data_IF_185168317036
#
_entry.id   IF_185168317036
#
_cell.length_a   1.000
_cell.length_b   1.000
_cell.length_c   1.000
_cell.angle_alpha   90.00
_cell.angle_beta   90.00
_cell.angle_gamma   90.00
#
_symmetry.space_group_name_H-M   'P 1'
#
loop_
_entity.id
_entity.type
_entity.pdbx_description
1 polymer ?
#
# COMPACT_ATOMS: atom_id res chain seq x y z
N UNK A 1 3.26 30.76 17.90
CA UNK A 1 3.02 29.61 17.72
C UNK A 1 3.78 29.25 16.42
N UNK A 2 4.55 28.65 16.54
CA UNK A 2 5.19 28.51 15.26
C UNK A 2 4.61 26.94 14.69
N UNK A 3 4.11 27.09 13.56
CA UNK A 3 3.40 26.31 12.86
C UNK A 3 4.29 25.26 12.30
N UNK A 4 4.25 24.21 12.64
CA UNK A 4 5.41 22.90 12.36
C UNK A 4 4.48 21.78 11.42
N UNK A 5 5.37 21.11 10.75
CA UNK A 5 4.58 20.10 9.72
C UNK A 5 4.47 18.93 10.75
N UNK A 6 3.05 18.52 10.97
CA UNK A 6 2.84 17.01 12.03
C UNK A 6 2.83 16.09 11.29
N UNK A 7 2.44 15.98 10.04
CA UNK A 7 2.33 14.71 9.14
C UNK A 7 1.77 15.13 7.83
N UNK A 8 1.86 13.58 6.89
CA UNK A 8 1.03 13.52 5.70
C UNK A 8 0.30 12.60 5.43
N UNK A 9 -0.81 12.58 4.94
CA UNK A 9 -2.12 11.78 5.07
C UNK A 9 -2.30 11.64 3.66
N UNK A 10 -2.12 9.60 3.70
CA UNK A 10 -2.35 9.63 2.17
C UNK A 10 -3.61 8.14 2.23
N UNK A 11 -4.59 8.20 1.76
CA UNK A 11 -5.33 7.09 1.72
C UNK A 11 -4.97 6.01 0.65
N UNK A 12 -5.25 4.83 1.10
CA UNK A 12 -4.40 3.37 0.65
C UNK A 12 -5.95 2.74 0.29
N UNK A 13 -5.72 1.93 -0.86
CA UNK A 13 -6.60 1.00 -0.70
C UNK A 13 -6.46 -0.17 0.19
N UNK A 14 -5.39 -0.45 -0.02
CA UNK A 14 -5.02 -2.00 1.43
C UNK A 14 -4.18 -1.15 2.49
N UNK A 15 -4.49 -1.38 3.90
CA UNK A 15 -3.88 -1.17 4.32
C UNK A 15 -2.60 -1.86 4.97
N UNK A 16 -2.30 -3.36 5.24
CA UNK A 16 -0.70 -4.09 5.15
C UNK A 16 -0.48 -4.37 4.11
N UNK A 17 -0.28 -4.58 2.29
CA UNK A 17 0.00 -3.86 1.59
C UNK A 17 1.38 -2.37 1.43
N UNK A 18 0.65 -1.84 2.04
CA UNK A 18 1.16 -0.32 2.02
C UNK A 18 1.95 -0.04 3.23
N UNK A 19 1.30 -0.61 4.87
CA UNK A 19 2.39 -0.65 5.76
C UNK A 19 3.32 -1.29 5.78
N UNK A 20 3.78 -2.67 4.81
CA UNK A 20 4.67 -3.38 4.71
C UNK A 20 5.80 -2.22 3.63
N UNK A 21 5.07 -1.99 2.74
CA UNK A 21 5.84 -0.61 1.46
C UNK A 21 6.84 0.14 2.71
N UNK A 22 5.82 1.07 3.25
CA UNK A 22 6.75 2.16 3.93
C UNK A 22 7.50 1.61 5.33
N UNK A 23 7.10 0.49 6.20
CA UNK A 23 8.03 -0.31 6.78
C UNK A 23 9.00 -0.79 6.28
N UNK A 24 9.23 -1.89 5.74
CA UNK A 24 10.08 -3.22 5.63
C UNK A 24 10.68 -2.81 4.52
N UNK A 25 10.37 -1.86 3.16
CA UNK A 25 11.11 -1.40 2.37
C UNK A 25 11.67 0.00 2.85
N UNK A 26 10.66 0.89 3.10
CA UNK A 26 11.57 2.06 3.43
C UNK A 26 12.16 2.68 4.85
N UNK A 27 12.09 1.28 5.50
CA UNK A 27 12.51 1.93 7.10
C UNK A 27 11.54 2.81 8.15
N UNK A 28 10.44 2.87 7.69
CA UNK A 28 9.59 3.38 8.63
C UNK A 28 9.17 2.73 10.24
N UNK A 29 8.71 2.90 11.34
CA UNK A 29 8.31 2.35 12.24
C UNK A 29 6.95 2.70 12.42
N UNK A 30 6.05 1.97 13.02
CA UNK A 30 4.49 1.76 13.39
C UNK A 30 4.62 2.70 14.60
N UNK A 31 4.29 4.07 14.72
CA UNK A 31 4.01 5.14 16.04
C UNK A 31 2.59 4.55 16.57
N UNK A 32 1.44 4.38 15.71
CA UNK A 32 0.21 4.25 16.25
C UNK A 32 -0.86 3.55 15.18
N UNK A 33 -1.79 2.31 15.19
CA UNK A 33 -2.54 1.38 14.45
C UNK A 33 -4.17 1.91 15.06
N UNK A 34 -5.00 2.61 14.47
CA UNK A 34 -6.34 2.42 15.03
C UNK A 34 -7.60 1.97 14.24
N UNK A 35 -7.50 0.60 14.21
CA UNK A 35 -8.69 0.15 12.86
C UNK A 35 -10.01 0.22 13.56
N UNK A 36 -11.06 0.83 12.35
CA UNK A 36 -12.23 0.59 12.65
C UNK A 36 -12.97 2.14 13.23
N UNK A 37 -11.64 3.36 13.18
CA UNK A 37 -12.18 4.40 13.40
C UNK A 37 -13.41 5.46 12.73
N UNK A 38 -14.49 5.43 13.64
CA UNK A 38 -15.52 6.18 12.70
C UNK A 38 -16.15 6.94 13.87
N UNK A 39 -17.56 7.63 13.74
CA UNK A 39 -17.97 8.57 14.71
C UNK A 39 -18.17 9.89 14.16
N UNK A 40 -19.37 10.57 14.81
CA UNK A 40 -19.49 12.36 14.32
C UNK A 40 -18.66 13.24 14.16
N UNK A 41 -17.62 12.96 15.16
CA UNK A 41 -16.28 13.48 15.39
C UNK A 41 -15.30 13.00 13.85
N UNK A 42 -15.45 11.62 13.97
CA UNK A 42 -14.48 11.55 12.50
C UNK A 42 -15.05 12.01 11.56
N UNK A 43 -16.40 11.53 10.99
CA UNK A 43 -17.47 12.46 10.29
C UNK A 43 -17.33 13.54 9.91
N UNK A 44 -17.19 14.42 10.44
CA UNK A 44 -17.16 16.23 10.54
C UNK A 44 -15.61 16.43 10.05
N UNK A 45 -14.54 15.53 10.77
CA UNK A 45 -13.44 16.45 10.49
C UNK A 45 -12.74 16.05 9.03
N UNK A 46 -13.39 14.60 8.44
CA UNK A 46 -13.14 14.48 6.55
C UNK A 46 -14.27 14.89 5.89
N UNK A 47 -15.22 15.73 6.53
CA UNK A 47 -16.39 15.95 5.65
C UNK A 47 -17.10 14.61 4.86
N UNK A 48 -17.13 13.83 5.68
CA UNK A 48 -18.08 12.37 5.34
C UNK A 48 -19.08 12.31 6.08
N UNK A 49 -19.93 11.76 5.65
CA UNK A 49 -21.40 11.15 6.59
C UNK A 49 -20.78 9.65 6.65
N UNK A 50 -21.18 9.33 8.06
CA UNK A 50 -20.61 8.01 8.66
C UNK A 50 -19.36 7.55 8.19
N UNK A 51 -18.51 8.69 8.37
CA UNK A 51 -17.23 7.96 7.76
C UNK A 51 -16.51 6.90 8.81
N UNK A 52 -15.80 5.69 8.36
CA UNK A 52 -15.42 4.25 8.80
C UNK A 52 -13.55 4.28 7.89
N UNK A 53 -12.49 4.31 9.18
CA UNK A 53 -11.70 3.56 8.28
C UNK A 53 -10.59 2.90 9.41
N UNK A 54 -9.71 2.41 8.62
CA UNK A 54 -8.50 1.59 9.80
C UNK A 54 -7.37 3.26 9.13
N UNK A 55 -6.67 3.24 10.22
CA UNK A 55 -5.47 4.75 10.10
C UNK A 55 -4.50 3.62 10.52
N UNK A 56 -3.40 4.18 10.45
CA UNK A 56 -1.70 3.79 10.90
C UNK A 56 -1.14 5.13 10.80
N UNK A 57 -0.34 5.36 11.59
CA UNK A 57 0.67 6.79 11.68
C UNK A 57 1.89 5.70 11.82
N UNK A 58 2.71 5.98 10.85
CA UNK A 58 4.16 5.78 10.42
C UNK A 58 4.77 7.03 11.04
N UNK A 59 6.06 6.86 11.80
CA UNK A 59 7.52 7.81 11.82
C UNK A 59 8.24 7.39 11.75
N UNK A 60 9.75 8.27 10.91
CA UNK A 60 11.00 7.46 10.17
C UNK A 60 11.02 9.39 9.76
N UNK A 61 12.41 9.35 9.66
CA UNK A 61 12.89 10.39 9.22
C UNK A 61 12.74 11.62 9.57
N UNK A 62 12.83 11.98 10.97
CA UNK A 62 12.20 13.43 11.34
C UNK A 62 10.22 13.62 10.67
N UNK A 63 10.04 12.81 10.10
CA UNK A 63 8.46 12.93 9.83
C UNK A 63 7.66 11.82 10.13
N UNK A 64 6.41 12.15 9.66
CA UNK A 64 5.13 10.87 9.99
C UNK A 64 4.32 11.74 8.55
N UNK A 65 3.98 9.45 8.89
CA UNK A 65 3.09 9.06 7.36
C UNK A 65 1.54 8.99 8.22
N UNK A 66 0.71 9.37 8.02
CA UNK A 66 -0.86 8.79 8.32
C UNK A 66 -1.45 8.30 7.03
N UNK A 67 -1.62 6.23 7.14
CA UNK A 67 -2.38 6.20 6.40
C UNK A 67 -3.53 5.88 6.50
N UNK A 68 -4.61 5.81 5.63
CA UNK A 68 -6.11 5.56 6.03
C UNK A 68 -6.68 4.81 4.68
N UNK A 69 -7.03 3.86 4.86
CA UNK A 69 -8.13 2.90 4.51
C UNK A 69 -9.19 2.92 4.85
N UNK A 70 -10.49 3.76 4.12
CA UNK A 70 -11.90 3.95 4.66
C UNK A 70 -12.57 2.79 4.18
N UNK A 71 -13.59 2.27 4.61
CA UNK A 71 -14.49 0.77 4.62
C UNK A 71 -15.68 1.67 4.05
N UNK A 72 -15.69 3.52 4.41
CA UNK A 72 -17.23 4.10 4.36
C UNK A 72 -16.65 5.60 4.41
N UNK A 73 -16.78 5.92 3.45
CA UNK A 73 -17.38 5.77 1.96
C UNK A 73 -15.90 5.07 1.45
N UNK A 74 -15.84 3.82 0.50
CA UNK A 74 -15.13 2.96 0.16
C UNK A 74 -14.53 3.81 -1.34
N UNK A 75 -13.10 4.67 -1.02
CA UNK A 75 -12.43 5.26 -2.28
C UNK A 75 -12.74 4.58 -3.72
N UNK A 76 -12.88 5.49 -4.60
CA UNK A 76 -12.99 4.96 -6.17
C UNK A 76 -11.65 4.50 -6.76
N UNK A 77 -11.56 3.36 -7.70
CA UNK A 77 -10.72 3.35 -8.04
C UNK A 77 -9.71 4.01 -9.19
N UNK A 78 -8.67 4.84 -9.10
CA UNK A 78 -8.24 6.06 -9.90
C UNK A 78 -7.91 5.10 -11.39
N UNK A 79 -8.40 6.55 -12.59
CA UNK A 79 -8.46 5.92 -13.65
C UNK A 79 -6.94 5.43 -13.81
N UNK A 80 -6.60 4.52 -15.00
CA UNK A 80 -5.26 4.49 -15.36
C UNK A 80 -4.36 5.92 -15.70
N UNK A 81 -3.14 5.42 -15.02
CA UNK A 81 -2.41 7.01 -15.49
C UNK A 81 -2.20 7.12 -16.93
N UNK A 82 -2.70 8.29 -17.42
CA UNK A 82 -2.49 8.84 -18.50
C UNK A 82 -0.82 8.52 -18.73
N UNK A 83 -0.56 8.01 -20.25
CA UNK A 83 0.80 7.15 -20.75
C UNK A 83 1.59 8.57 -20.48
N UNK A 84 2.45 7.91 -19.93
CA UNK A 84 3.72 8.77 -19.77
C UNK A 84 4.23 9.24 -21.36
N UNK A 85 4.01 10.06 -21.76
CA UNK A 85 5.04 10.66 -22.80
C UNK A 85 6.01 11.27 -22.46
N UNK A 86 7.15 10.61 -22.36
CA UNK A 86 8.43 11.02 -22.50
C UNK A 86 8.58 12.21 -23.22
N UNK A 87 8.07 13.77 -22.66
CA UNK A 87 9.42 14.77 -23.04
C UNK A 87 10.18 14.20 -23.86
N UNK A 88 10.31 14.16 -25.11
CA UNK A 88 11.52 14.44 -25.82
C UNK A 88 12.85 15.07 -24.84
N UNK A 89 14.11 14.97 -24.57
CA UNK A 89 14.82 15.31 -23.58
C UNK A 89 14.66 16.50 -23.89
N UNK A 90 14.73 17.53 -23.62
CA UNK A 90 15.21 18.94 -24.11
C UNK A 90 16.64 19.06 -24.35
N UNK A 91 17.35 18.25 -23.40
CA UNK A 91 18.95 18.61 -23.36
C UNK A 91 19.55 17.53 -24.69
N UNK A 92 19.03 16.90 -25.27
CA UNK A 92 19.57 16.55 -26.28
C UNK A 92 19.60 17.45 -27.83
N UNK A 93 20.69 18.10 -27.49
CA UNK A 93 21.19 19.30 -28.35
C UNK A 93 21.44 18.33 -29.46
N UNK A 94 21.11 18.72 -30.64
CA UNK A 94 21.58 17.95 -32.10
C UNK A 94 22.63 18.25 -32.25
N UNK A 95 23.60 17.44 -31.42
CA UNK A 95 25.16 17.09 -32.05
C UNK A 95 25.05 16.33 -33.16
N UNK A 96 24.81 16.36 -34.30
CA UNK A 96 25.64 15.74 -35.88
C UNK A 96 27.02 15.98 -35.43
N UNK A 97 27.67 14.81 -34.48
CA UNK A 97 29.02 14.95 -34.83
C UNK A 97 29.75 14.07 -35.94
N UNK A 98 30.08 14.87 -36.49
CA UNK A 98 31.01 13.56 -37.59
C UNK A 98 31.60 12.19 -37.17
N UNK A 99 30.94 11.55 -37.87
CA UNK A 99 31.11 9.75 -37.87
C UNK A 99 32.81 9.60 -37.53
N UNK A 100 33.84 10.00 -37.63
CA UNK A 100 34.81 9.67 -37.99
C UNK A 100 35.64 9.44 -36.60
N UNK A 101 34.66 9.98 -35.25
CA UNK A 101 35.94 9.60 -34.26
C UNK A 101 34.88 9.13 -33.10
N UNK A 102 34.82 7.41 -33.04
CA UNK A 102 34.20 6.89 -31.72
C UNK A 102 34.55 5.54 -31.84
N UNK A 103 35.34 5.39 -30.32
CA UNK A 103 36.20 4.57 -29.93
C UNK A 103 35.15 3.65 -29.71
N UNK A 104 35.65 2.62 -29.76
CA UNK A 104 34.49 0.67 -29.55
C UNK A 104 34.14 0.63 -27.94
N UNK A 105 33.06 1.40 -27.37
CA UNK A 105 32.87 0.87 -25.89
C UNK A 105 31.90 0.42 -25.93
N UNK A 106 31.60 -0.97 -25.37
CA UNK A 106 31.00 -1.77 -24.12
C UNK A 106 29.10 -1.65 -24.47
N UNK A 107 28.61 -2.23 -24.69
CA UNK A 107 27.06 -2.14 -24.20
C UNK A 107 27.22 -3.28 -22.85
N UNK A 108 26.65 -2.63 -21.78
CA UNK A 108 26.26 -3.31 -20.82
C UNK A 108 25.05 -2.49 -20.54
N UNK A 109 23.95 -3.27 -20.08
CA UNK A 109 22.77 -2.98 -20.00
C UNK A 109 22.49 -3.93 -18.67
N UNK A 110 22.27 -3.44 -17.55
CA UNK A 110 21.92 -4.18 -16.29
C UNK A 110 20.06 -3.29 -16.11
N UNK A 111 18.95 -3.92 -16.85
CA UNK A 111 17.80 -3.68 -15.97
C UNK A 111 17.53 -3.97 -14.93
N UNK A 112 17.06 -2.80 -14.06
CA UNK A 112 16.75 -3.65 -12.79
C UNK A 112 15.06 -4.13 -12.80
N UNK A 113 15.30 -5.28 -13.11
CA UNK A 113 14.13 -5.79 -12.96
C UNK A 113 13.45 -6.05 -11.74
N UNK A 114 12.57 -5.41 -11.32
CA UNK A 114 11.24 -5.45 -10.20
C UNK A 114 10.89 -7.08 -10.18
N UNK A 115 10.94 -7.64 -9.52
CA UNK A 115 9.57 -8.87 -9.68
C UNK A 115 8.29 -8.82 -9.44
N UNK A 116 7.76 -9.56 -10.70
CA UNK A 116 6.21 -9.84 -10.87
C UNK A 116 5.73 -10.22 -9.30
N UNK A 117 4.71 -9.70 -9.07
CA UNK A 117 3.82 -10.86 -7.92
C UNK A 117 2.89 -11.82 -8.66
N UNK A 118 3.10 -12.77 -8.55
CA UNK A 118 2.13 -14.07 -8.81
C UNK A 118 1.38 -13.97 -8.13
N UNK A 119 0.00 -14.48 -8.54
CA UNK A 119 -1.19 -14.52 -7.85
C UNK A 119 -1.51 -16.65 -7.01
N UNK A 120 -0.93 -16.33 -6.09
CA UNK A 120 -1.33 -17.61 -5.49
C UNK A 120 -2.90 -18.25 -5.35
N UNK A 121 -2.83 -19.18 -6.51
CA UNK A 121 -3.60 -20.12 -6.53
C UNK A 121 -3.71 -21.10 -5.42
N UNK A 122 -5.43 -20.72 -4.65
CA UNK A 122 -6.25 -21.34 -3.92
C UNK A 122 -5.34 -22.57 -3.55
N UNK A 123 -5.29 -23.35 -2.70
CA UNK A 123 -4.96 -24.50 -1.97
C UNK A 123 -5.73 -24.97 -1.11
N UNK A 124 -7.34 -25.49 -1.59
CA UNK A 124 -8.28 -26.16 -1.11
C UNK A 124 -7.81 -27.47 -0.19
N UNK A 125 -7.56 -26.89 1.34
CA UNK A 125 -7.32 -27.91 2.18
C UNK A 125 -8.51 -28.60 2.02
N UNK A 126 -8.58 -30.44 1.89
CA UNK A 126 -8.83 -31.05 2.70
C UNK A 126 -9.58 -31.29 3.40
N UNK A 127 -10.99 -31.63 4.07
CA UNK A 127 -11.45 -31.54 4.95
C UNK A 127 -11.69 -33.37 5.40
N UNK A 128 -11.93 -34.02 6.29
CA UNK A 128 -11.44 -35.62 6.32
C UNK A 128 -13.54 -36.00 6.66
N UNK A 129 -13.86 -36.32 6.60
CA UNK A 129 -15.53 -36.92 6.53
C UNK A 129 -15.38 -37.97 8.15
N UNK A 130 -16.19 -37.23 8.77
CA UNK A 130 -16.55 -37.74 10.17
C UNK A 130 -16.11 -39.39 10.63
N UNK A 131 -15.98 -39.27 11.97
CA UNK A 131 -15.59 -40.26 12.96
C UNK A 131 -17.59 -40.18 13.54
N UNK A 132 -18.34 -40.85 13.35
CA UNK A 132 -19.22 -41.69 14.47
C UNK A 132 -18.90 -42.41 15.45
N UNK A 133 -19.27 -42.07 16.60
CA UNK A 133 -18.66 -42.73 17.60
C UNK A 133 -19.77 -42.38 19.15
N UNK A 134 -20.94 -43.24 19.73
CA UNK A 134 -22.01 -42.83 20.83
C UNK A 134 -21.46 -42.77 22.12
N UNK A 135 -22.69 -42.13 22.55
CA UNK A 135 -22.54 -42.50 24.15
C UNK A 135 -22.84 -41.64 25.15
N UNK A 136 -23.43 -41.27 25.78
CA UNK A 136 -23.64 -40.62 27.32
C UNK A 136 -24.22 -39.57 27.69
N UNK A 137 -26.09 -40.01 27.94
CA UNK A 137 -27.22 -39.44 28.54
C UNK A 137 -26.33 -38.74 29.58
N UNK A 138 -27.20 -37.59 30.42
CA UNK A 138 -27.58 -37.14 31.55
C UNK A 138 -27.69 -36.14 32.31
N UNK A 139 -28.14 -35.27 32.41
CA UNK A 139 -28.24 -34.42 34.11
C UNK A 139 -28.92 -33.02 33.63
N UNK A 140 -30.41 -32.77 33.81
CA UNK A 140 -31.21 -31.72 34.73
C UNK A 140 -30.31 -31.08 35.75
N UNK A 141 -30.49 -29.71 36.07
CA UNK A 141 -31.13 -28.83 36.97
C UNK A 141 -30.02 -27.89 37.41
N UNK A 142 -31.36 -26.72 37.62
CA UNK A 142 -30.89 -25.60 38.32
C UNK A 142 -29.74 -24.14 37.41
#
# INVERSE_FOLDING_TARGET
MDATWHHVAISVREMEPAVRFYRDLLGFTVDWDMDHRGGEGFSAVVDMPSAAAHMVMLKGYGMRIELFHYYQPQGADAPPPAPVRLRADPFRSAGAGDPRHLPAAGRRRGALQLPASEPEARRLGHIPEGSRGQHGRTGAIR
#
